data_IF_978166716109
#
_entry.id   IF_978166716109
#
_cell.length_a   1.000
_cell.length_b   1.000
_cell.length_c   1.000
_cell.angle_alpha   90.00
_cell.angle_beta   90.00
_cell.angle_gamma   90.00
#
_symmetry.space_group_name_H-M   'P 1'
#
loop_
_entity.id
_entity.type
_entity.pdbx_description
1 polymer ?
#
# COMPACT_ATOMS: atom_id res chain seq x y z
N UNK A 1 15.58 12.51 -9.23
CA UNK A 1 14.61 12.35 -9.95
C UNK A 1 14.25 11.21 -10.07
N UNK A 2 13.67 10.26 -9.40
CA UNK A 2 14.05 8.44 -9.91
C UNK A 2 12.79 7.89 -11.18
N UNK A 3 13.22 7.53 -12.16
CA UNK A 3 12.32 7.63 -13.23
C UNK A 3 11.34 6.62 -12.75
N UNK A 4 11.69 5.46 -11.54
CA UNK A 4 11.04 4.53 -11.56
C UNK A 4 9.62 5.06 -10.75
N UNK A 5 9.46 5.84 -9.91
CA UNK A 5 8.24 6.41 -9.19
C UNK A 5 7.00 6.53 -10.08
N UNK A 6 7.50 7.23 -11.54
CA UNK A 6 6.54 7.49 -12.29
C UNK A 6 5.70 6.35 -12.98
N UNK A 7 6.45 5.17 -12.98
CA UNK A 7 5.70 4.21 -13.46
C UNK A 7 4.40 3.21 -13.19
N UNK A 8 4.06 3.44 -11.42
CA UNK A 8 2.94 3.29 -10.98
C UNK A 8 1.80 3.93 -10.85
N UNK A 9 1.88 5.12 -11.09
CA UNK A 9 1.49 6.21 -11.03
C UNK A 9 -0.27 6.07 -11.41
N UNK A 10 -0.54 5.27 -12.76
CA UNK A 10 -1.86 5.20 -12.84
C UNK A 10 -2.00 3.40 -13.34
N UNK A 11 -3.06 2.93 -12.94
CA UNK A 11 -3.49 1.46 -13.28
C UNK A 11 -5.15 1.19 -13.72
N UNK A 12 -5.33 -0.18 -13.97
CA UNK A 12 -6.48 -0.67 -14.40
C UNK A 12 -7.07 -1.73 -13.77
N UNK A 13 -8.12 -1.03 -12.78
CA UNK A 13 -8.51 -2.35 -11.28
C UNK A 13 -9.62 -3.26 -12.60
N UNK A 14 -9.10 -4.61 -12.82
CA UNK A 14 -10.00 -5.58 -13.79
C UNK A 14 -10.94 -5.86 -12.83
N UNK A 15 -11.20 -5.72 -11.74
CA UNK A 15 -12.39 -5.88 -10.99
C UNK A 15 -13.47 -5.04 -11.28
N UNK A 16 -13.70 -3.71 -11.58
CA UNK A 16 -14.38 -2.79 -12.18
C UNK A 16 -14.80 -3.06 -13.61
N UNK A 17 -14.26 -3.67 -14.93
CA UNK A 17 -15.20 -3.98 -16.15
C UNK A 17 -15.59 -5.70 -15.89
N UNK A 18 -14.73 -6.34 -14.85
CA UNK A 18 -15.11 -7.53 -15.21
C UNK A 18 -16.90 -7.72 -14.42
N UNK A 19 -16.44 -6.69 -13.06
CA UNK A 19 -18.05 -6.47 -12.70
C UNK A 19 -19.21 -6.13 -13.64
N UNK A 20 -18.95 -5.00 -14.54
CA UNK A 20 -19.73 -4.80 -15.91
C UNK A 20 -20.49 -6.09 -16.62
N UNK A 21 -18.98 -6.39 -17.08
CA UNK A 21 -19.59 -7.44 -17.89
C UNK A 21 -20.09 -8.71 -17.48
N UNK A 22 -19.71 -9.22 -16.00
CA UNK A 22 -20.42 -10.30 -15.07
C UNK A 22 -21.76 -10.55 -14.02
N UNK A 23 -21.90 -8.79 -13.64
CA UNK A 23 -23.42 -8.18 -13.34
C UNK A 23 -22.44 -8.16 -12.04
N UNK A 24 -21.81 -7.90 -11.52
CA UNK A 24 -21.03 -7.53 -10.07
C UNK A 24 -21.42 -8.65 -9.31
N UNK A 25 -20.75 -9.92 -9.09
CA UNK A 25 -20.28 -10.85 -8.59
C UNK A 25 -19.41 -11.07 -7.85
N UNK A 26 -19.58 -10.79 -6.53
CA UNK A 26 -18.17 -10.92 -5.54
C UNK A 26 -17.82 -12.19 -6.02
N UNK A 27 -16.25 -11.99 -6.11
CA UNK A 27 -15.84 -13.54 -6.29
C UNK A 27 -14.19 -13.55 -6.24
N UNK A 28 -12.71 -14.18 -5.88
CA UNK A 28 -11.59 -14.21 -6.55
C UNK A 28 -11.26 -14.82 -7.82
N UNK A 29 -10.27 -14.29 -7.80
CA UNK A 29 -9.56 -14.60 -9.07
C UNK A 29 -9.87 -15.82 -10.32
N UNK A 30 -9.98 -16.42 -9.07
CA UNK A 30 -9.72 -18.20 -9.41
C UNK A 30 -11.51 -18.40 -9.98
N UNK A 31 -12.39 -18.00 -9.52
CA UNK A 31 -14.10 -17.75 -9.80
C UNK A 31 -14.13 -17.24 -11.16
N UNK A 32 -13.61 -15.65 -10.49
CA UNK A 32 -13.77 -15.18 -12.50
C UNK A 32 -13.19 -15.32 -13.51
N UNK A 33 -12.09 -16.04 -13.64
CA UNK A 33 -11.39 -16.88 -14.63
C UNK A 33 -12.54 -18.15 -14.94
N UNK A 34 -13.06 -18.97 -14.05
CA UNK A 34 -14.32 -19.94 -14.25
C UNK A 34 -15.24 -19.12 -15.08
N UNK A 35 -16.09 -18.24 -14.84
CA UNK A 35 -16.90 -17.34 -14.96
C UNK A 35 -17.04 -17.00 -16.25
N UNK A 36 -15.57 -16.44 -16.67
CA UNK A 36 -15.26 -16.16 -17.69
C UNK A 36 -15.27 -17.28 -19.37
N UNK A 37 -15.72 -18.54 -18.63
CA UNK A 37 -15.42 -19.71 -19.28
C UNK A 37 -14.18 -19.90 -19.44
N UNK A 38 -12.78 -19.46 -18.56
CA UNK A 38 -11.39 -19.58 -19.00
C UNK A 38 -11.12 -21.27 -17.77
N UNK A 39 -10.13 -22.00 -17.99
CA UNK A 39 -9.96 -22.80 -17.43
C UNK A 39 -8.62 -22.24 -16.53
N UNK A 40 -8.70 -22.37 -15.35
CA UNK A 40 -7.98 -22.00 -14.43
C UNK A 40 -6.19 -23.07 -14.24
N UNK A 41 -5.05 -22.13 -14.61
CA UNK A 41 -3.77 -22.92 -14.92
C UNK A 41 -3.20 -22.17 -13.52
N UNK A 42 -2.08 -23.23 -12.86
CA UNK A 42 -1.11 -23.50 -12.02
C UNK A 42 -1.41 -23.19 -10.44
N UNK A 43 -0.93 -22.53 -9.52
CA UNK A 43 -1.22 -22.61 -8.40
C UNK A 43 -1.66 -21.54 -8.07
N UNK A 44 -2.96 -21.66 -7.36
CA UNK A 44 -3.68 -20.45 -6.33
C UNK A 44 -2.23 -19.56 -5.59
N UNK A 45 -2.47 -18.64 -5.24
CA UNK A 45 -1.35 -17.34 -4.56
C UNK A 45 -0.20 -17.31 -5.31
N UNK A 46 0.55 -18.13 -6.34
CA UNK A 46 1.46 -17.77 -7.01
C UNK A 46 1.33 -17.02 -8.10
N UNK A 47 2.22 -15.70 -7.75
CA UNK A 47 2.00 -14.58 -8.10
C UNK A 47 2.05 -14.20 -9.77
N UNK A 48 3.15 -15.38 -10.37
CA UNK A 48 3.22 -15.61 -11.31
C UNK A 48 2.04 -16.29 -11.96
N UNK A 49 1.39 -17.14 -11.36
CA UNK A 49 0.50 -18.16 -11.82
C UNK A 49 -0.75 -17.30 -11.60
N UNK A 50 -0.64 -16.09 -11.04
CA UNK A 50 -2.33 -15.21 -10.69
C UNK A 50 -1.51 -14.07 -11.87
N UNK A 51 -1.08 -13.60 -12.13
CA UNK A 51 -0.70 -12.64 -13.28
C UNK A 51 -0.68 -13.23 -14.61
N UNK A 52 -0.47 -14.75 -15.04
CA UNK A 52 -0.66 -14.97 -16.48
C UNK A 52 -2.72 -15.55 -16.73
N UNK A 53 -3.11 -15.99 -15.17
CA UNK A 53 -4.31 -15.77 -15.29
C UNK A 53 -5.24 -14.51 -15.38
N UNK A 54 -4.94 -13.42 -15.23
CA UNK A 54 -5.41 -12.27 -14.86
C UNK A 54 -5.33 -11.54 -16.39
N UNK A 55 -3.88 -11.90 -17.03
CA UNK A 55 -3.79 -11.95 -18.52
C UNK A 55 -4.55 -12.19 -19.73
N UNK A 56 -4.99 -13.89 -19.11
CA UNK A 56 -6.11 -14.22 -20.01
C UNK A 56 -7.00 -13.68 -19.59
N UNK A 57 -7.68 -13.08 -18.70
CA UNK A 57 -9.23 -13.03 -18.52
C UNK A 57 -9.15 -11.44 -19.15
N UNK A 58 -8.32 -10.68 -18.75
CA UNK A 58 -8.02 -9.08 -19.47
C UNK A 58 -8.23 -9.49 -20.97
N UNK A 59 -7.80 -10.17 -21.44
CA UNK A 59 -7.30 -10.73 -23.13
C UNK A 59 -8.80 -11.04 -23.69
N UNK A 60 -8.92 -11.83 -22.95
CA UNK A 60 -10.88 -12.39 -23.21
C UNK A 60 -12.11 -11.08 -23.08
N UNK A 61 -11.76 -10.69 -22.08
CA UNK A 61 -12.41 -9.66 -21.80
C UNK A 61 -12.23 -8.07 -23.27
N UNK A 62 -10.98 -8.42 -23.58
CA UNK A 62 -10.85 -7.54 -25.21
C UNK A 62 -11.09 -8.08 -26.20
N UNK A 63 -11.46 -9.29 -26.30
CA UNK A 63 -12.03 -9.60 -27.35
C UNK A 63 -13.52 -10.16 -27.52
N UNK A 64 -14.20 -9.62 -26.54
CA UNK A 64 -15.67 -9.31 -25.91
C UNK A 64 -15.75 -8.07 -26.85
N UNK A 65 -14.84 -7.29 -26.84
CA UNK A 65 -15.06 -5.87 -27.17
C UNK A 65 -15.25 -4.90 -26.17
N UNK A 66 -15.03 -5.22 -25.21
CA UNK A 66 -14.40 -4.29 -24.12
C UNK A 66 -13.46 -3.58 -23.76
N UNK A 67 -13.90 -2.14 -23.86
CA UNK A 67 -12.35 -1.04 -24.13
C UNK A 67 -12.59 -0.29 -22.87
N UNK A 68 -10.95 -1.00 -22.40
CA UNK A 68 -10.48 -0.27 -20.78
C UNK A 68 -9.96 0.70 -20.77
N UNK A 69 -10.27 1.52 -19.67
CA UNK A 69 -9.73 2.94 -19.30
C UNK A 69 -8.91 2.63 -18.28
N UNK A 70 -7.92 3.61 -17.76
CA UNK A 70 -7.33 4.03 -16.69
C UNK A 70 -8.05 4.07 -15.85
N UNK A 71 -8.29 3.06 -14.53
CA UNK A 71 -9.79 3.14 -13.46
C UNK A 71 -8.97 3.56 -12.45
N UNK A 72 -7.83 4.23 -12.11
CA UNK A 72 -6.82 4.60 -10.65
C UNK A 72 -5.73 5.63 -11.06
N UNK A 73 -5.33 6.23 -10.33
CA UNK A 73 -4.50 7.14 -10.33
C UNK A 73 -3.89 7.28 -9.09
N UNK A 74 -2.69 6.94 -8.16
CA UNK A 74 -2.12 7.34 -7.50
C UNK A 74 -1.47 8.94 -8.17
N UNK A 75 -2.10 10.19 -7.48
CA UNK A 75 -1.79 11.43 -7.63
C UNK A 75 -1.20 12.15 -6.27
N UNK A 76 0.01 12.31 -6.21
CA UNK A 76 1.06 12.46 -4.68
C UNK A 76 0.59 13.98 -4.78
N UNK A 77 0.47 14.57 -3.15
CA UNK A 77 0.29 15.78 -3.68
C UNK A 77 1.38 16.54 -3.60
N UNK A 78 1.04 17.20 -4.62
CA UNK A 78 2.27 18.19 -4.83
C UNK A 78 2.41 19.15 -3.79
N UNK A 79 3.53 19.42 -2.92
CA UNK A 79 3.42 20.57 -2.12
C UNK A 79 3.38 22.16 -2.00
N UNK A 80 2.81 22.38 -2.96
CA UNK A 80 2.04 23.36 -3.16
C UNK A 80 0.45 23.69 -3.37
N UNK A 81 0.34 23.60 -2.31
CA UNK A 81 -1.41 23.83 -2.17
C UNK A 81 -2.05 23.69 -1.05
N UNK A 82 -2.30 24.22 0.15
CA UNK A 82 -3.08 24.17 1.20
C UNK A 82 -4.58 24.53 0.67
N UNK A 83 -5.63 24.25 1.17
CA UNK A 83 -7.22 24.94 1.19
C UNK A 83 -8.15 23.85 -0.39
N UNK A 84 -7.97 22.43 -0.19
CA UNK A 84 -9.35 22.49 -1.19
C UNK A 84 -9.44 20.66 -0.81
N UNK A 85 -9.10 20.82 0.61
CA UNK A 85 -9.64 19.17 0.86
C UNK A 85 -10.32 19.41 2.01
N UNK A 86 -11.63 19.75 2.01
CA UNK A 86 -12.98 19.83 3.05
C UNK A 86 -14.10 19.61 2.72
N UNK A 87 -14.43 19.35 1.11
CA UNK A 87 -15.34 19.28 0.33
C UNK A 87 -15.48 18.06 -0.31
N UNK A 88 -14.92 16.72 0.04
CA UNK A 88 -14.91 15.51 -0.29
C UNK A 88 -15.16 14.78 0.75
N UNK A 89 -14.97 15.36 2.34
CA UNK A 89 -15.11 14.29 3.35
C UNK A 89 -16.80 14.72 4.02
N UNK A 90 -17.58 15.61 3.29
CA UNK A 90 -18.51 15.96 3.96
C UNK A 90 -19.72 15.66 3.18
N UNK A 91 -19.56 14.64 1.88
CA UNK A 91 -20.85 14.21 1.92
C UNK A 91 -21.20 12.86 2.08
N UNK A 92 -20.53 12.16 2.97
CA UNK A 92 -21.08 10.63 3.26
C UNK A 92 -21.17 10.32 4.59
N UNK A 93 -21.14 11.25 5.70
CA UNK A 93 -21.67 10.85 7.09
C UNK A 93 -22.32 12.01 7.63
N UNK A 94 -24.00 11.61 7.61
CA UNK A 94 -25.17 12.34 8.23
C UNK A 94 -25.34 10.78 8.99
N UNK A 95 -24.81 10.65 10.48
CA UNK A 95 -25.45 10.39 11.96
C UNK A 95 -24.82 10.56 12.54
N UNK A 96 -25.53 11.56 13.34
CA UNK A 96 -24.98 12.05 14.97
C UNK A 96 -25.06 11.24 16.18
N UNK A 97 -24.02 11.96 16.94
CA UNK A 97 -24.57 11.18 18.60
C UNK A 97 -22.74 11.09 19.33
N UNK A 98 -22.93 11.66 19.42
CA UNK A 98 -22.17 12.54 20.79
C UNK A 98 -21.31 11.64 21.75
N UNK A 99 -20.47 12.62 22.71
CA UNK A 99 -19.21 12.69 23.25
C UNK A 99 -19.58 12.15 24.61
N UNK A 100 -18.55 11.67 25.53
CA UNK A 100 -18.05 11.52 26.64
C UNK A 100 -16.32 11.60 27.19
N UNK A 101 -16.50 12.71 27.75
CA UNK A 101 -14.95 12.68 28.75
C UNK A 101 -13.44 11.90 29.10
N UNK A 102 -12.79 13.03 28.76
CA UNK A 102 -11.48 12.77 30.12
C UNK A 102 -11.14 12.14 31.19
N UNK A 103 -9.60 11.56 31.16
CA UNK A 103 -9.14 12.01 32.52
C UNK A 103 -7.52 11.94 31.89
N UNK A 104 -7.14 12.91 32.54
CA UNK A 104 -5.20 13.07 32.76
C UNK A 104 -4.62 12.23 33.90
N UNK A 105 -3.53 11.84 33.59
CA UNK A 105 -2.51 11.46 34.40
C UNK A 105 -1.12 12.01 33.91
N UNK A 106 -0.64 12.32 34.63
CA UNK A 106 0.85 13.01 34.94
C UNK A 106 1.75 12.47 35.33
N UNK A 107 3.35 11.96 35.23
CA UNK A 107 4.82 12.03 35.28
C UNK A 107 4.67 11.33 36.84
N UNK A 108 5.89 11.11 36.42
CA UNK A 108 7.26 11.95 37.22
C UNK A 108 8.41 11.30 36.34
N UNK A 109 9.50 12.59 36.02
CA UNK A 109 10.44 13.10 35.29
C UNK A 109 11.60 12.23 35.47
N UNK A 110 12.51 11.45 34.81
CA UNK A 110 14.04 11.06 35.22
C UNK A 110 14.47 11.82 34.20
N UNK A 111 15.59 12.79 34.84
CA UNK A 111 16.80 13.28 33.91
C UNK A 111 18.13 12.67 34.57
N UNK A 112 19.17 11.74 33.67
CA UNK A 112 20.01 11.99 33.52
C UNK A 112 20.56 12.35 32.44
N UNK A 113 22.06 13.09 32.85
CA UNK A 113 22.46 13.73 31.40
C UNK A 113 23.42 12.39 30.98
N UNK A 114 24.89 12.88 29.76
CA UNK A 114 25.10 12.33 28.90
C UNK A 114 26.07 11.64 28.74
N UNK A 115 26.30 10.66 27.48
CA UNK A 115 27.91 10.31 27.03
C UNK A 115 28.14 8.69 27.43
N UNK A 116 28.14 7.74 26.65
CA UNK A 116 29.19 7.21 26.11
C UNK A 116 28.52 6.60 24.34
N UNK A 117 29.41 7.17 23.71
CA UNK A 117 29.52 7.02 22.34
C UNK A 117 30.18 5.53 21.89
N UNK A 118 29.63 4.43 21.75
CA UNK A 118 30.36 3.13 20.97
C UNK A 118 30.28 3.10 19.84
N UNK A 119 31.23 2.82 18.94
CA UNK A 119 30.68 2.98 17.72
C UNK A 119 30.61 1.73 17.08
N UNK A 120 29.58 1.57 16.50
CA UNK A 120 28.99 0.74 15.20
C UNK A 120 28.27 1.13 14.27
N UNK A 121 28.74 1.29 12.69
CA UNK A 121 28.44 2.35 12.05
C UNK A 121 26.66 1.80 12.04
N UNK A 122 25.89 1.88 12.86
CA UNK A 122 24.21 1.88 12.31
C UNK A 122 24.13 3.46 11.72
N UNK A 123 24.35 3.58 10.18
CA UNK A 123 24.05 4.51 9.35
C UNK A 123 22.86 4.91 9.97
N UNK A 124 22.14 6.14 10.52
CA UNK A 124 20.67 6.46 10.52
C UNK A 124 20.29 7.01 9.83
N UNK A 125 19.56 6.23 8.78
CA UNK A 125 18.56 6.65 7.26
C UNK A 125 17.94 6.95 7.88
N UNK A 126 17.01 8.13 7.38
CA UNK A 126 16.23 8.98 7.60
C UNK A 126 15.59 8.68 6.27
N UNK A 127 14.06 8.18 6.52
CA UNK A 127 12.90 8.41 4.83
C UNK A 127 12.77 9.70 4.14
N UNK A 128 12.31 9.52 3.34
CA UNK A 128 11.90 11.02 2.41
C UNK A 128 11.29 11.44 3.34
N UNK A 129 10.49 11.45 4.73
CA UNK A 129 9.50 12.17 5.13
C UNK A 129 10.67 12.84 6.20
N UNK A 130 11.82 12.34 6.80
CA UNK A 130 12.43 13.21 7.33
C UNK A 130 12.86 12.32 8.69
N UNK A 131 11.54 11.53 8.95
CA UNK A 131 11.78 10.47 10.31
C UNK A 131 12.94 9.59 10.21
N UNK A 132 13.43 9.10 11.54
CA UNK A 132 14.15 8.05 11.39
C UNK A 132 13.63 6.88 10.86
N UNK A 133 14.37 6.19 9.99
CA UNK A 133 14.02 4.66 9.12
C UNK A 133 13.87 3.65 10.57
N UNK A 134 13.45 2.92 10.41
CA UNK A 134 12.62 1.12 11.23
C UNK A 134 13.39 -0.08 10.75
N UNK A 135 14.68 -0.61 11.24
CA UNK A 135 15.21 -1.69 10.72
C UNK A 135 14.58 -3.11 10.70
N UNK A 136 13.89 -3.68 9.86
CA UNK A 136 12.69 -4.89 10.05
C UNK A 136 13.45 -6.39 9.08
N UNK A 137 13.18 -7.30 9.57
CA UNK A 137 13.45 -8.02 9.31
C UNK A 137 12.09 -8.64 7.86
N UNK A 138 12.20 -9.77 6.94
CA UNK A 138 11.58 -10.82 6.06
C UNK A 138 11.49 -11.63 6.82
N UNK A 139 10.45 -12.07 7.78
CA UNK A 139 9.30 -13.01 8.18
C UNK A 139 9.14 -14.16 7.34
N UNK A 140 8.40 -13.74 6.22
CA UNK A 140 8.03 -14.13 5.09
C UNK A 140 8.88 -15.34 4.62
N UNK A 141 8.22 -16.16 4.44
CA UNK A 141 9.31 -17.75 3.56
C UNK A 141 9.53 -16.94 2.29
N UNK A 142 10.78 -17.17 1.62
CA UNK A 142 10.99 -17.01 0.32
C UNK A 142 12.55 -16.34 0.61
N UNK A 143 12.99 -16.43 -1.18
CA UNK A 143 14.68 -15.83 -1.11
C UNK A 143 15.07 -14.99 -0.57
N UNK A 144 14.61 -13.76 0.08
CA UNK A 144 14.81 -13.18 0.98
C UNK A 144 14.68 -13.41 2.53
N UNK A 145 13.91 -14.28 3.30
CA UNK A 145 13.66 -14.72 3.90
C UNK A 145 15.11 -14.08 5.34
N UNK A 146 15.00 -13.76 6.55
CA UNK A 146 15.90 -13.42 6.88
C UNK A 146 16.42 -12.16 6.93
N UNK A 147 16.68 -11.61 5.55
CA UNK A 147 17.12 -10.45 5.35
C UNK A 147 16.36 -9.34 5.90
N UNK A 148 17.48 -8.01 6.27
CA UNK A 148 16.78 -6.54 7.04
C UNK A 148 16.61 -5.81 5.63
N UNK A 149 15.58 -5.16 6.01
CA UNK A 149 15.26 -3.46 5.21
C UNK A 149 15.23 -3.02 5.99
N UNK A 150 15.24 -1.36 5.83
CA UNK A 150 14.52 0.09 6.20
C UNK A 150 13.32 0.16 5.90
N UNK A 151 12.56 0.71 6.46
CA UNK A 151 11.43 1.36 6.42
C UNK A 151 10.62 2.16 7.10
N UNK A 152 9.82 3.11 6.49
CA UNK A 152 9.55 4.45 7.12
C UNK A 152 9.28 3.81 9.22
N UNK A 153 9.61 4.95 9.66
CA UNK A 153 9.30 4.32 10.98
C UNK A 153 8.09 5.32 11.60
N UNK A 154 7.57 6.54 10.87
CA UNK A 154 6.39 7.01 10.78
C UNK A 154 4.82 6.01 10.39
N UNK A 155 4.80 5.11 11.61
CA UNK A 155 3.80 3.89 10.86
C UNK A 155 2.60 4.70 12.04
N UNK A 156 1.39 4.76 11.36
CA UNK A 156 0.23 4.21 12.21
C UNK A 156 -0.92 3.48 11.96
N UNK A 157 -1.68 2.94 13.08
CA UNK A 157 -2.08 2.07 13.42
C UNK A 157 -3.25 2.01 12.44
N UNK A 158 -3.84 3.10 12.08
CA UNK A 158 -5.05 3.25 11.02
C UNK A 158 -4.97 3.46 9.69
N UNK A 159 -3.41 4.18 9.36
CA UNK A 159 -2.85 4.42 7.90
C UNK A 159 -1.95 3.65 7.35
N UNK A 160 -0.89 2.88 8.27
CA UNK A 160 0.33 2.37 7.45
C UNK A 160 1.04 3.57 7.83
N UNK A 161 2.29 3.43 7.08
CA UNK A 161 3.49 4.20 7.16
C UNK A 161 2.37 5.42 5.99
N UNK A 162 3.21 6.32 6.04
CA UNK A 162 2.82 7.71 5.15
C UNK A 162 3.69 7.92 4.19
N UNK A 163 4.67 7.46 4.15
CA UNK A 163 6.17 7.65 3.10
C UNK A 163 6.37 6.31 2.94
N UNK A 164 6.68 5.76 1.35
CA UNK A 164 7.05 4.42 0.82
C UNK A 164 8.34 4.68 0.85
N UNK A 165 9.23 5.05 1.86
CA UNK A 165 10.74 5.00 2.19
C UNK A 165 10.77 3.08 2.29
N UNK A 166 11.39 2.34 1.49
CA UNK A 166 12.70 1.33 1.21
C UNK A 166 13.57 0.94 1.01
N UNK A 167 14.51 0.68 1.54
CA UNK A 167 15.84 0.16 1.24
C UNK A 167 16.20 -0.96 1.90
N UNK A 168 16.98 -2.22 1.30
CA UNK A 168 17.46 -2.90 1.77
C UNK A 168 18.71 -2.80 2.56
N UNK A 169 18.84 -3.34 3.93
CA UNK A 169 19.91 -3.33 4.65
C UNK A 169 21.50 -3.63 3.51
N UNK A 170 22.43 -3.14 3.33
CA UNK A 170 23.70 -3.87 2.67
C UNK A 170 24.61 -4.18 4.24
N UNK A 171 24.76 -5.54 3.71
CA UNK A 171 25.88 -5.80 5.07
C UNK A 171 26.71 -5.34 5.02
#
# INVERSE_FOLDING_TARGET
FDPFVLAIVRWINLKVPFHEVFGGVKCNLKEAVQLAGLAWEGRAHCGLDDAKNTARLLAHLMHQGFRFTITNSLMWPSAEHPLTMQQYLERQSGFTLQPHRMKHQFVPFFQVHPVQVEHSTEQRMHCYCGVKSSKQMVQKPGPKHGSFFFGCGNWTATGGALCPYFEWATL
#
